data_IF_747632304924
#
_entry.id   IF_747632304924
#
_cell.length_a   1.000
_cell.length_b   1.000
_cell.length_c   1.000
_cell.angle_alpha   90.00
_cell.angle_beta   90.00
_cell.angle_gamma   90.00
#
_symmetry.space_group_name_H-M   'P 1'
#
loop_
_entity.id
_entity.type
_entity.pdbx_description
1 polymer ?
#
# COMPACT_ATOMS: atom_id res chain seq x y z
N UNK A 1 15.98 6.02 -15.98
CA UNK A 1 15.93 7.62 -16.17
C UNK A 1 15.48 8.21 -14.75
N UNK A 2 16.25 9.28 -14.51
CA UNK A 2 15.76 10.08 -12.88
C UNK A 2 14.78 11.30 -13.06
N UNK A 3 13.92 10.88 -12.61
CA UNK A 3 13.03 11.65 -12.22
C UNK A 3 12.45 12.60 -11.49
N UNK A 4 14.07 12.27 -10.18
CA UNK A 4 13.87 13.68 -9.31
C UNK A 4 13.61 15.20 -9.47
N UNK A 5 13.91 15.51 -10.45
CA UNK A 5 13.81 16.92 -10.60
C UNK A 5 12.62 16.91 -10.70
N UNK A 6 11.58 16.41 -11.01
CA UNK A 6 9.90 17.05 -10.91
C UNK A 6 9.13 16.47 -9.57
N UNK A 7 10.12 16.20 -8.74
CA UNK A 7 9.57 16.28 -7.11
C UNK A 7 9.19 17.36 -6.71
N UNK A 8 8.21 17.81 -6.16
CA UNK A 8 8.19 19.16 -5.11
C UNK A 8 8.93 19.28 -3.62
N UNK A 9 9.16 20.28 -3.27
CA UNK A 9 10.04 20.12 -2.23
C UNK A 9 9.79 19.07 -1.34
N UNK A 10 8.62 19.79 -0.81
CA UNK A 10 7.83 18.49 0.18
C UNK A 10 7.46 17.16 0.06
N UNK A 11 7.54 16.77 -1.17
CA UNK A 11 7.29 14.89 -1.73
C UNK A 11 8.92 14.65 -1.34
N UNK A 12 9.80 15.45 -1.73
CA UNK A 12 11.19 14.90 -1.94
C UNK A 12 11.70 14.86 -0.35
N UNK A 13 10.80 15.38 0.59
CA UNK A 13 11.67 15.49 2.04
C UNK A 13 10.97 14.30 2.78
N UNK A 14 9.57 13.76 2.17
CA UNK A 14 9.40 12.36 3.07
C UNK A 14 9.92 11.58 3.34
N UNK A 15 10.16 11.11 4.62
CA UNK A 15 10.78 9.82 4.82
C UNK A 15 9.84 8.46 5.49
N UNK A 16 10.66 7.52 5.05
CA UNK A 16 9.49 6.42 5.25
C UNK A 16 9.49 6.48 6.60
N UNK A 17 8.50 5.90 7.30
CA UNK A 17 8.18 5.78 9.06
C UNK A 17 8.18 4.86 9.73
N UNK A 18 9.32 4.66 10.36
CA UNK A 18 10.43 3.81 11.58
C UNK A 18 9.44 2.72 11.68
N UNK A 19 8.28 2.70 12.11
CA UNK A 19 7.56 1.38 12.60
C UNK A 19 7.23 0.70 11.75
N UNK A 20 6.82 1.34 9.79
CA UNK A 20 6.65 0.60 9.01
C UNK A 20 7.72 0.09 8.24
N UNK A 21 8.51 0.65 8.47
CA UNK A 21 9.86 -0.38 7.94
C UNK A 21 10.06 -1.43 9.27
N UNK A 22 10.04 -1.91 10.15
CA UNK A 22 10.37 -2.15 11.54
C UNK A 22 8.98 -3.43 11.16
N UNK A 23 7.88 -2.86 10.62
CA UNK A 23 6.95 -3.83 9.90
C UNK A 23 7.36 -4.83 8.90
N UNK A 24 8.07 -4.12 7.92
CA UNK A 24 8.04 -5.03 7.21
C UNK A 24 9.39 -5.65 7.08
N UNK A 25 10.15 -5.18 7.78
CA UNK A 25 11.23 -6.11 8.33
C UNK A 25 10.78 -7.60 9.47
N UNK A 26 9.58 -7.27 10.68
CA UNK A 26 8.80 -8.25 11.08
C UNK A 26 8.25 -9.45 10.00
N UNK A 27 7.51 -9.05 8.64
CA UNK A 27 7.15 -9.79 7.75
C UNK A 27 7.52 -10.73 7.42
N UNK A 28 8.92 -9.97 6.85
CA UNK A 28 10.10 -11.11 6.52
C UNK A 28 11.22 -12.04 7.05
N UNK A 29 10.71 -11.64 8.77
CA UNK A 29 11.67 -12.26 9.74
C UNK A 29 11.15 -13.93 10.03
N UNK A 30 11.99 -14.87 10.15
CA UNK A 30 11.15 -16.10 10.62
C UNK A 30 10.22 -16.22 11.71
N UNK A 31 9.34 -17.55 11.13
CA UNK A 31 8.19 -17.17 12.40
C UNK A 31 8.63 -17.57 13.61
N UNK A 32 10.17 -17.89 13.93
CA UNK A 32 10.63 -17.92 15.83
C UNK A 32 10.63 -16.85 16.19
N UNK A 33 10.86 -15.48 15.29
CA UNK A 33 11.30 -14.29 15.87
C UNK A 33 9.84 -13.61 16.25
N UNK A 34 9.80 -13.72 18.05
CA UNK A 34 8.96 -12.96 18.63
C UNK A 34 9.25 -11.21 18.66
N UNK A 35 8.31 -11.00 18.04
CA UNK A 35 8.51 -9.11 17.81
C UNK A 35 7.86 -9.28 19.05
N UNK A 36 7.95 -7.78 20.21
CA UNK A 36 7.65 -6.63 20.91
C UNK A 36 7.11 -5.75 20.75
N UNK A 37 7.96 -4.92 19.15
CA UNK A 37 8.26 -3.78 18.64
C UNK A 37 7.02 -3.32 17.75
N UNK A 38 6.22 -4.47 17.32
CA UNK A 38 5.00 -3.95 16.66
C UNK A 38 3.65 -3.90 17.13
N UNK A 39 3.01 -2.81 16.91
CA UNK A 39 1.63 -2.82 17.48
C UNK A 39 0.61 -3.16 16.52
N UNK A 40 0.56 -4.48 16.16
CA UNK A 40 -0.02 -5.13 15.52
C UNK A 40 -1.29 -6.18 16.55
N UNK A 41 -2.47 -5.70 16.74
CA UNK A 41 -3.42 -6.60 17.03
C UNK A 41 -3.50 -8.01 17.10
N UNK A 42 -4.41 -8.76 18.08
CA UNK A 42 -3.94 -9.91 17.89
C UNK A 42 -4.98 -10.73 16.88
N UNK A 43 -4.77 -11.12 15.13
CA UNK A 43 -5.59 -11.61 14.59
C UNK A 43 -6.82 -12.25 15.02
N UNK A 44 -6.58 -13.00 15.98
CA UNK A 44 -7.45 -13.94 17.04
C UNK A 44 -8.98 -13.27 17.53
N UNK A 45 -8.22 -11.83 17.00
CA UNK A 45 -9.67 -11.13 17.94
C UNK A 45 -10.69 -10.16 17.13
N UNK A 46 -10.28 -10.57 15.83
CA UNK A 46 -10.54 -9.93 14.23
C UNK A 46 -12.32 -10.77 14.42
N UNK A 47 -13.22 -10.01 14.14
CA UNK A 47 -14.56 -10.83 14.52
C UNK A 47 -15.12 -11.50 12.93
N UNK A 48 -14.63 -11.92 12.34
CA UNK A 48 -14.81 -12.64 11.32
C UNK A 48 -13.76 -13.72 11.16
N UNK A 49 -14.76 -15.03 10.72
CA UNK A 49 -13.94 -16.19 10.70
C UNK A 49 -13.11 -16.47 9.11
N UNK A 50 -14.56 -16.67 8.12
CA UNK A 50 -14.73 -16.64 7.06
C UNK A 50 -15.42 -15.78 6.01
N UNK A 51 -15.25 -15.57 5.07
CA UNK A 51 -16.28 -15.47 3.82
C UNK A 51 -16.63 -16.10 2.91
N UNK A 52 -17.66 -16.33 1.75
CA UNK A 52 -17.82 -17.02 0.85
C UNK A 52 -18.47 -16.16 -0.47
N UNK A 53 -17.98 -15.49 -1.13
CA UNK A 53 -18.49 -14.68 -2.76
C UNK A 53 -18.95 -15.43 -3.82
N UNK A 54 -20.07 -15.57 -4.06
CA UNK A 54 -20.53 -16.38 -5.16
C UNK A 54 -20.41 -15.01 -6.38
N UNK A 55 -19.78 -14.72 -7.61
CA UNK A 55 -19.57 -14.37 -8.65
C UNK A 55 -20.54 -14.72 -9.91
N UNK A 56 -21.01 -13.69 -10.97
CA UNK A 56 -22.33 -13.90 -11.63
C UNK A 56 -22.40 -15.22 -11.90
N UNK A 57 -21.07 -15.69 -12.61
CA UNK A 57 -20.49 -16.50 -13.08
C UNK A 57 -20.91 -17.88 -12.59
N UNK A 58 -20.96 -17.88 -11.50
CA UNK A 58 -21.24 -19.21 -10.47
C UNK A 58 -20.46 -19.78 -9.70
N UNK A 59 -18.86 -19.24 -9.74
CA UNK A 59 -17.90 -19.02 -9.10
C UNK A 59 -17.93 -18.67 -7.87
N UNK A 60 -17.93 -19.16 -6.77
CA UNK A 60 -17.33 -19.25 -5.62
C UNK A 60 -15.73 -19.05 -4.92
N UNK A 61 -15.84 -17.54 -4.53
CA UNK A 61 -13.95 -17.26 -4.16
C UNK A 61 -14.34 -17.54 -2.26
N UNK A 62 -13.87 -18.12 -1.83
CA UNK A 62 -14.03 -18.64 -0.12
C UNK A 62 -12.41 -17.57 0.17
N UNK A 63 -12.76 -17.20 1.52
CA UNK A 63 -12.13 -17.04 2.38
C UNK A 63 -11.80 -17.69 3.29
N UNK A 64 -10.61 -18.34 3.92
CA UNK A 64 -10.47 -19.47 5.19
C UNK A 64 -10.17 -18.58 5.99
N UNK A 65 -10.20 -18.80 7.56
CA UNK A 65 -9.82 -18.19 8.79
C UNK A 65 -8.10 -17.64 8.53
N UNK A 66 -7.42 -17.97 7.62
CA UNK A 66 -5.72 -18.10 8.01
C UNK A 66 -6.00 -17.00 6.99
N UNK A 67 -6.60 -16.26 5.75
CA UNK A 67 -6.79 -15.40 4.74
C UNK A 67 -7.36 -14.26 5.46
N UNK A 68 -8.63 -14.44 5.88
CA UNK A 68 -9.45 -13.71 6.84
C UNK A 68 -8.12 -12.79 7.73
N UNK A 69 -7.45 -13.54 8.53
CA UNK A 69 -6.45 -12.91 9.69
C UNK A 69 -5.92 -12.22 8.91
N UNK A 70 -4.97 -12.84 7.55
CA UNK A 70 -4.21 -11.99 6.70
C UNK A 70 -4.96 -10.72 6.15
N UNK A 71 -6.07 -10.49 5.53
CA UNK A 71 -6.38 -9.68 5.00
C UNK A 71 -7.25 -8.53 6.12
N UNK A 72 -7.46 -8.84 7.39
CA UNK A 72 -7.70 -7.55 7.95
C UNK A 72 -6.49 -7.01 8.68
N UNK A 73 -5.26 -7.77 8.88
CA UNK A 73 -4.28 -7.73 9.63
C UNK A 73 -3.67 -6.06 8.50
N UNK A 74 -2.68 -4.86 9.15
CA UNK A 74 -1.98 -4.21 8.57
C UNK A 74 -0.79 -5.20 7.85
N UNK A 75 -0.96 -4.49 6.78
CA UNK A 75 0.27 -4.74 5.66
C UNK A 75 1.08 -3.90 4.82
N UNK A 76 1.98 -4.64 3.78
CA UNK A 76 2.73 -3.39 3.14
C UNK A 76 1.76 -1.93 2.22
N UNK A 77 2.22 -1.07 2.80
CA UNK A 77 1.17 0.50 1.98
C UNK A 77 1.03 -0.07 0.83
N UNK A 78 2.65 -0.70 -0.20
CA UNK A 78 2.08 -0.35 -1.39
C UNK A 78 0.68 -1.71 -2.10
N UNK A 79 0.47 -2.80 -1.11
CA UNK A 79 -0.59 -3.99 -1.10
C UNK A 79 0.17 -5.03 -0.50
N UNK A 80 -0.86 -5.92 -0.81
CA UNK A 80 -0.68 -7.29 -0.23
C UNK A 80 0.16 -8.12 -1.72
N UNK A 81 1.27 -9.17 -1.57
CA UNK A 81 2.01 -9.64 -2.55
C UNK A 81 1.60 -9.92 -3.69
N UNK A 82 0.29 -11.10 -3.32
CA UNK A 82 -0.50 -11.43 -4.15
C UNK A 82 -1.16 -10.98 -5.42
N UNK A 83 -2.14 -9.50 -4.58
CA UNK A 83 -2.88 -9.01 -5.23
C UNK A 83 -1.54 -7.94 -6.43
N UNK A 84 -0.68 -7.56 -5.56
CA UNK A 84 0.43 -7.12 -6.52
C UNK A 84 1.32 -7.55 -7.87
N UNK A 85 1.63 -8.84 -7.59
CA UNK A 85 1.84 -10.01 -8.43
C UNK A 85 1.11 -10.13 -9.76
N UNK A 86 -0.28 -10.43 -9.23
CA UNK A 86 -1.52 -10.82 -10.18
C UNK A 86 -1.82 -9.42 -11.10
N UNK A 87 -1.70 -7.94 -10.68
CA UNK A 87 -1.79 -6.98 -11.20
C UNK A 87 -0.51 -6.32 -12.06
N UNK A 88 0.56 -6.56 -11.86
CA UNK A 88 1.66 -6.66 -12.51
C UNK A 88 2.05 -7.66 -13.78
N UNK A 89 1.09 -9.11 -13.87
CA UNK A 89 1.12 -10.14 -14.53
C UNK A 89 0.08 -9.03 -15.71
N UNK A 90 -1.19 -8.59 -15.33
CA UNK A 90 -2.25 -8.26 -16.25
C UNK A 90 -1.50 -6.85 -17.08
N UNK A 91 -0.97 -6.53 -16.39
CA UNK A 91 0.10 -4.99 -17.04
C UNK A 91 1.07 -5.43 -18.14
N UNK A 92 1.30 -6.45 -17.60
CA UNK A 92 2.36 -7.27 -18.94
C UNK A 92 1.52 -7.94 -19.84
N UNK A 93 0.72 -8.59 -19.76
CA UNK A 93 -0.16 -9.33 -20.84
C UNK A 93 -1.16 -8.48 -21.72
N UNK A 94 -1.64 -7.08 -21.27
CA UNK A 94 -2.08 -6.42 -21.62
C UNK A 94 -1.20 -5.25 -22.49
N UNK A 95 -0.11 -5.04 -21.95
CA UNK A 95 0.53 -3.03 -22.33
C UNK A 95 1.88 -3.99 -22.66
N UNK A 96 2.58 -5.01 -22.25
CA UNK A 96 3.67 -5.13 -22.80
C UNK A 96 4.76 -4.45 -22.38
N UNK A 97 4.73 -3.42 -21.32
CA UNK A 97 5.64 -2.22 -21.32
C UNK A 97 7.13 -2.31 -21.35
N UNK A 98 8.07 -1.56 -21.78
CA UNK A 98 8.93 -2.07 -21.91
C UNK A 98 10.03 -2.54 -20.66
N UNK A 99 9.63 -1.02 -19.70
CA UNK A 99 10.24 -1.16 -18.31
C UNK A 99 9.70 -2.12 -17.22
N UNK A 100 9.06 -3.57 -17.61
CA UNK A 100 8.83 -4.85 -17.05
C UNK A 100 9.85 -5.41 -16.76
N UNK A 101 10.86 -5.96 -17.95
CA UNK A 101 12.06 -6.13 -17.73
C UNK A 101 13.27 -5.55 -17.13
N UNK A 102 13.52 -4.66 -16.83
CA UNK A 102 14.67 -3.79 -16.08
C UNK A 102 14.42 -4.06 -14.94
N UNK A 103 16.12 -4.00 -14.44
CA UNK A 103 16.51 -4.08 -13.37
C UNK A 103 16.23 -2.82 -12.22
N UNK A 104 15.35 -3.19 -10.98
CA UNK A 104 15.62 -2.15 -10.26
C UNK A 104 15.92 -0.75 -10.04
N UNK A 105 17.50 -0.65 -10.77
CA UNK A 105 18.74 -0.07 -10.58
C UNK A 105 18.30 1.22 -11.66
N UNK A 106 17.30 0.37 -13.01
CA UNK A 106 17.50 0.69 -14.10
C UNK A 106 15.79 1.20 -14.63
N UNK A 107 14.96 1.61 -13.40
CA UNK A 107 13.63 1.42 -13.25
C UNK A 107 12.94 0.97 -13.95
N UNK A 108 12.70 -0.66 -13.39
CA UNK A 108 11.71 -1.51 -13.37
C UNK A 108 10.63 -0.64 -13.65
N UNK A 109 9.71 -1.35 -13.96
CA UNK A 109 8.02 -0.99 -13.97
C UNK A 109 7.49 -1.64 -12.26
N UNK A 110 6.84 -0.24 -11.48
CA UNK A 110 6.59 -1.09 -9.98
C UNK A 110 4.59 -0.74 -10.12
N UNK A 111 4.41 -1.25 -9.40
CA UNK A 111 2.83 -1.03 -8.91
C UNK A 111 2.64 -0.90 -7.28
N UNK A 112 1.70 0.04 -7.36
CA UNK A 112 1.10 -0.05 -5.73
C UNK A 112 -0.82 0.10 -5.93
N UNK A 113 -1.23 -0.29 -5.03
CA UNK A 113 -2.50 -0.37 -4.49
C UNK A 113 -3.11 1.22 -4.00
N UNK A 114 -3.78 1.88 -4.87
CA UNK A 114 -4.79 2.81 -4.19
C UNK A 114 -5.86 2.77 -3.78
N UNK A 115 -7.27 3.63 -3.18
CA UNK A 115 -8.03 3.61 -3.37
C UNK A 115 -9.18 4.24 -4.01
N UNK A 116 -8.71 4.24 -5.72
CA UNK A 116 -9.72 4.66 -5.85
C UNK A 116 -8.34 5.88 -7.56
N UNK A 117 -8.94 5.63 -8.35
CA UNK A 117 -8.31 6.33 -9.68
C UNK A 117 -8.20 8.32 -8.95
N UNK A 118 -8.99 8.40 -8.50
CA UNK A 118 -9.21 9.93 -7.90
C UNK A 118 -8.16 10.89 -6.78
N UNK A 119 -7.94 9.54 -5.91
CA UNK A 119 -7.13 9.35 -4.73
C UNK A 119 -5.33 9.21 -5.59
N UNK A 120 -5.49 8.46 -6.16
CA UNK A 120 -3.74 8.29 -7.12
C UNK A 120 -4.05 9.29 -7.89
N UNK A 121 -4.52 10.24 -8.59
CA UNK A 121 -4.33 11.50 -9.22
C UNK A 121 -3.99 12.86 -8.35
N UNK A 122 -4.87 12.89 -7.15
CA UNK A 122 -4.63 13.66 -6.15
C UNK A 122 -2.90 13.53 -5.76
N UNK A 123 -2.60 12.35 -5.10
CA UNK A 123 -1.19 11.71 -4.98
C UNK A 123 -0.33 12.71 -5.74
N UNK A 124 -0.67 12.22 -7.25
CA UNK A 124 0.51 12.80 -7.82
C UNK A 124 0.50 13.88 -8.09
N UNK A 125 -0.68 14.76 -8.23
CA UNK A 125 -0.61 16.16 -7.80
C UNK A 125 0.38 16.49 -7.10
N UNK A 126 -0.14 16.30 -5.87
CA UNK A 126 0.82 16.72 -4.72
C UNK A 126 2.54 16.47 -4.75
N UNK A 127 2.50 15.23 -5.32
CA UNK A 127 4.31 15.04 -6.10
C UNK A 127 4.58 15.47 -6.73
N UNK A 128 4.08 16.33 -7.87
CA UNK A 128 4.53 17.05 -9.06
C UNK A 128 4.21 18.41 -9.02
N UNK A 129 3.32 19.10 -8.36
CA UNK A 129 2.71 20.77 -8.60
C UNK A 129 2.86 21.26 -7.44
N UNK A 130 3.83 22.38 -7.25
CA UNK A 130 3.34 22.84 -6.29
C UNK A 130 2.39 24.12 -6.01
N UNK A 131 1.53 23.86 -4.89
CA UNK A 131 0.42 24.65 -4.77
C UNK A 131 0.55 25.92 -4.49
N UNK A 132 0.93 27.05 -5.66
CA UNK A 132 0.75 28.49 -4.60
C UNK A 132 -0.71 28.63 -3.82
N UNK A 133 -0.48 27.85 -2.57
CA UNK A 133 -1.53 28.63 -1.83
C UNK A 133 -2.50 27.77 -1.44
N UNK A 134 -2.62 26.12 -1.91
CA UNK A 134 -3.83 25.17 -1.64
C UNK A 134 -3.91 24.57 -0.16
N UNK A 135 -4.33 25.13 0.64
CA UNK A 135 -4.52 24.49 2.34
C UNK A 135 -5.09 23.33 2.07
N UNK A 136 -5.29 22.19 1.02
CA UNK A 136 -6.30 20.83 1.39
C UNK A 136 -5.61 20.20 1.88
N UNK A 137 -5.63 20.19 3.13
CA UNK A 137 -5.38 19.04 4.45
C UNK A 137 -4.59 19.41 5.37
N UNK A 138 -4.84 21.20 6.00
CA UNK A 138 -4.60 21.21 7.31
C UNK A 138 -5.70 21.78 8.55
N UNK A 139 -7.21 21.51 8.01
CA UNK A 139 -8.52 21.71 9.02
C UNK A 139 -8.41 20.80 9.61
N UNK A 140 -8.17 19.78 10.10
CA UNK A 140 -8.60 18.20 11.37
C UNK A 140 -8.09 18.55 12.46
N UNK A 141 -6.67 19.53 12.95
CA UNK A 141 -6.15 19.43 13.98
C UNK A 141 -6.13 20.08 15.06
N UNK A 142 -7.09 21.54 15.14
CA UNK A 142 -7.38 22.43 15.71
C UNK A 142 -8.33 22.73 16.71
N UNK A 143 -8.86 21.08 17.15
CA UNK A 143 -10.06 21.25 18.06
C UNK A 143 -10.12 19.95 19.08
N UNK A 144 -9.08 19.45 19.61
CA UNK A 144 -8.73 18.85 20.54
C UNK A 144 -7.85 19.17 21.98
N UNK A 145 -7.75 20.39 21.90
CA UNK A 145 -7.08 21.04 23.46
C UNK A 145 -7.83 22.09 23.92
N UNK A 146 -9.13 21.93 23.92
CA UNK A 146 -10.11 22.65 24.90
C UNK A 146 -10.95 21.80 26.00
N UNK A 147 -10.40 21.20 26.99
CA UNK A 147 -11.12 20.79 28.02
C UNK A 147 -10.36 20.06 28.82
#
# INVERSE_FOLDING_TARGET
>A
MNYARFLTAVSAARKPSPIMMLTELQMRSPPTLISLAGGLPNPNTFPFESASITVTNGQTVTFDAATMKRALQYSSSSGIPELLTWMKNLQKDLHNPPTAAYTPEKGQMDMCVTTGSQEGLCKNHELRTVSDGCQCGQETLSHQDAE
#
